data_IF_076875842704
#
_entry.id   IF_076875842704
#
_cell.length_a   1.000
_cell.length_b   1.000
_cell.length_c   1.000
_cell.angle_alpha   90.00
_cell.angle_beta   90.00
_cell.angle_gamma   90.00
#
_symmetry.space_group_name_H-M   'P 1'
#
loop_
_entity.id
_entity.type
_entity.pdbx_description
1 polymer ?
#
# COMPACT_ATOMS: atom_id res chain seq x y z
N UNK A 1 15.48 21.36 4.16
CA UNK A 1 16.34 19.99 4.07
C UNK A 1 15.62 19.06 2.30
N UNK A 2 16.32 19.27 1.13
CA UNK A 2 15.68 19.11 0.22
C UNK A 2 15.52 17.58 0.02
N UNK A 3 15.87 16.44 1.53
CA UNK A 3 15.67 14.91 0.61
C UNK A 3 13.68 14.54 1.55
N UNK A 4 12.86 16.07 2.28
CA UNK A 4 11.75 16.12 2.61
C UNK A 4 11.03 16.27 1.65
N UNK A 5 11.26 16.92 0.50
CA UNK A 5 10.50 17.85 -0.43
C UNK A 5 10.75 16.75 -1.52
N UNK A 6 11.43 15.58 -1.51
CA UNK A 6 11.59 14.73 -2.67
C UNK A 6 10.47 13.61 -2.36
N UNK A 7 10.69 12.95 -0.94
CA UNK A 7 9.78 11.78 -0.52
C UNK A 7 8.86 12.47 -0.23
N UNK A 8 7.90 13.32 -0.31
CA UNK A 8 6.17 13.76 -0.57
C UNK A 8 6.54 13.67 -2.11
N UNK A 9 7.07 14.21 -2.67
CA UNK A 9 6.88 14.41 -4.08
C UNK A 9 6.80 12.61 -4.58
N UNK A 10 7.50 11.66 -3.88
CA UNK A 10 7.63 10.80 -4.28
C UNK A 10 6.29 9.94 -3.90
N UNK A 11 5.36 10.22 -2.60
CA UNK A 11 4.47 9.96 -2.14
C UNK A 11 3.30 10.35 -2.97
N UNK A 12 3.59 11.46 -3.38
CA UNK A 12 2.18 12.10 -3.75
C UNK A 12 2.00 11.16 -5.67
N UNK A 13 3.35 11.41 -5.99
CA UNK A 13 3.32 10.00 -7.24
C UNK A 13 2.93 8.87 -7.32
N UNK A 14 3.51 7.82 -6.30
CA UNK A 14 2.86 6.93 -5.56
C UNK A 14 1.17 6.31 -6.34
N UNK A 15 0.69 7.35 -4.96
CA UNK A 15 -0.79 7.58 -5.20
C UNK A 15 -1.51 8.11 -6.28
N UNK A 16 -1.19 8.67 -7.12
CA UNK A 16 -1.63 9.42 -8.51
C UNK A 16 -1.62 7.77 -9.62
N UNK A 17 -0.63 7.30 -9.54
CA UNK A 17 0.13 5.97 -10.36
C UNK A 17 -1.27 4.90 -10.02
N UNK A 18 -1.54 4.87 -8.48
CA UNK A 18 -2.67 3.99 -7.86
C UNK A 18 -3.85 4.34 -8.63
N UNK A 19 -4.24 5.87 -8.11
CA UNK A 19 -5.52 6.26 -8.49
C UNK A 19 -5.92 5.93 -9.68
N UNK A 20 -5.21 6.05 -10.83
CA UNK A 20 -5.04 6.28 -12.29
C UNK A 20 -5.14 4.58 -12.63
N UNK A 21 -5.03 3.69 -11.92
CA UNK A 21 -5.22 2.09 -12.13
C UNK A 21 -5.82 1.10 -11.65
N UNK A 22 -6.23 2.28 -10.51
CA UNK A 22 -7.63 1.21 -9.54
C UNK A 22 -8.88 1.08 -10.54
N UNK A 23 -9.51 0.03 -10.12
CA UNK A 23 -10.79 0.21 -11.29
C UNK A 23 -12.02 0.72 -10.73
N UNK A 24 -11.83 1.15 -9.06
CA UNK A 24 -12.82 1.97 -8.36
C UNK A 24 -13.04 2.89 -8.86
N UNK A 25 -11.75 3.45 -9.17
CA UNK A 25 -11.32 5.52 -9.53
C UNK A 25 -12.13 5.62 -11.11
N UNK A 26 -12.37 4.56 -12.07
CA UNK A 26 -12.28 4.80 -13.04
C UNK A 26 -13.85 4.33 -13.89
N UNK A 27 -14.85 3.94 -12.94
CA UNK A 27 -15.68 3.59 -12.54
C UNK A 27 -16.80 4.09 -13.81
N UNK A 28 -16.59 5.67 -13.83
CA UNK A 28 -17.39 6.27 -14.27
C UNK A 28 -16.75 6.24 -16.00
N UNK A 29 -15.92 5.87 -16.41
CA UNK A 29 -15.45 5.87 -17.65
C UNK A 29 -16.00 3.85 -18.37
N UNK A 30 -16.52 3.11 -17.56
CA UNK A 30 -17.08 1.59 -17.42
C UNK A 30 -17.36 1.50 -19.01
N UNK A 31 -17.75 2.15 -19.31
CA UNK A 31 -18.73 2.19 -21.00
C UNK A 31 -17.68 2.40 -22.09
N UNK A 32 -16.36 2.80 -21.75
CA UNK A 32 -15.32 3.27 -22.97
C UNK A 32 -14.18 1.64 -22.41
N UNK A 33 -13.89 2.11 -20.77
CA UNK A 33 -12.98 1.09 -20.47
C UNK A 33 -13.65 -0.97 -20.72
N UNK A 34 -14.90 -0.92 -20.71
CA UNK A 34 -15.11 -2.09 -20.63
C UNK A 34 -14.73 -3.19 -20.02
N UNK A 35 -14.17 -3.02 -18.84
CA UNK A 35 -14.03 -4.40 -17.88
C UNK A 35 -14.40 -4.06 -16.84
N UNK A 36 -14.90 -5.19 -16.07
CA UNK A 36 -15.96 -4.96 -14.64
C UNK A 36 -15.01 -3.83 -13.93
N UNK A 37 -15.99 -3.43 -13.16
CA UNK A 37 -15.41 -1.65 -12.47
C UNK A 37 -14.37 -2.48 -11.20
N UNK A 38 -14.17 -3.73 -10.95
CA UNK A 38 -13.27 -3.99 -9.49
C UNK A 38 -12.33 -5.37 -10.44
N UNK A 39 -12.04 -4.85 -11.71
CA UNK A 39 -10.96 -6.28 -12.11
C UNK A 39 -9.62 -5.20 -13.00
N UNK A 40 -8.93 -5.64 -12.80
CA UNK A 40 -7.57 -5.23 -13.23
C UNK A 40 -7.62 -5.32 -14.66
N UNK A 41 -6.85 -5.07 -15.78
CA UNK A 41 -6.88 -5.41 -17.14
C UNK A 41 -4.99 -5.31 -17.39
N UNK A 42 -5.04 -6.36 -18.39
CA UNK A 42 -3.71 -6.40 -18.69
C UNK A 42 -2.57 -4.88 -18.73
N UNK A 43 -3.77 -4.38 -20.25
CA UNK A 43 -3.40 -3.16 -20.90
C UNK A 43 -4.64 -2.63 -21.19
N UNK A 44 -4.36 -1.15 -20.99
CA UNK A 44 -5.83 -0.08 -21.94
C UNK A 44 -4.81 0.03 -23.16
N UNK A 45 -5.83 0.19 -24.25
CA UNK A 45 -5.73 1.01 -25.71
C UNK A 45 -5.09 2.01 -25.79
N UNK A 46 -4.11 2.14 -26.66
CA UNK A 46 -4.02 3.57 -26.19
C UNK A 46 -4.82 4.50 -27.57
N UNK A 47 -4.07 5.87 -27.53
CA UNK A 47 -5.17 7.06 -28.46
C UNK A 47 -5.20 6.63 -29.83
N UNK A 48 -4.19 5.62 -30.05
CA UNK A 48 -4.43 5.47 -31.99
C UNK A 48 -5.19 4.26 -32.44
N UNK A 49 -5.84 3.38 -30.85
CA UNK A 49 -6.51 1.98 -31.25
C UNK A 49 -7.54 2.03 -31.99
N UNK A 50 -8.12 1.36 -32.40
CA UNK A 50 -9.48 1.26 -32.73
C UNK A 50 -10.57 1.30 -31.56
N UNK A 51 -10.16 1.07 -30.43
CA UNK A 51 -10.71 1.05 -29.53
C UNK A 51 -9.74 1.90 -28.07
N UNK A 52 -9.72 3.56 -28.34
CA UNK A 52 -9.29 4.01 -27.25
C UNK A 52 -9.87 4.05 -26.13
N UNK A 53 -8.85 3.61 -24.65
CA UNK A 53 -9.37 3.47 -23.58
C UNK A 53 -10.08 2.06 -23.07
N UNK A 54 -9.88 1.54 -24.08
CA UNK A 54 -10.64 -0.27 -24.01
C UNK A 54 -9.77 -0.69 -22.99
N UNK A 55 -10.15 -1.56 -21.94
CA UNK A 55 -9.19 -2.44 -21.19
C UNK A 55 -9.34 -3.67 -21.74
N UNK A 56 -7.96 -4.14 -21.53
CA UNK A 56 -7.42 -5.57 -22.80
C UNK A 56 -7.01 -6.68 -21.78
N UNK A 57 -7.40 -8.03 -22.04
CA UNK A 57 -7.62 -9.04 -21.48
C UNK A 57 -7.27 -8.75 -19.76
N UNK A 58 -8.78 -8.31 -19.56
CA UNK A 58 -9.41 -8.65 -17.95
C UNK A 58 -9.19 -9.85 -17.39
N UNK A 59 -8.81 -10.47 -15.99
CA UNK A 59 -8.45 -11.37 -15.31
C UNK A 59 -7.00 -11.94 -15.54
N UNK A 60 -6.60 -11.57 -16.96
CA UNK A 60 -5.27 -12.36 -17.19
C UNK A 60 -4.15 -11.51 -17.08
N UNK A 61 -4.06 -11.31 -15.66
CA UNK A 61 -2.63 -9.82 -15.53
C UNK A 61 -1.97 -9.99 -13.91
N UNK A 62 -0.97 -9.93 -14.19
CA UNK A 62 -0.26 -9.59 -13.10
C UNK A 62 -0.40 -8.16 -12.23
N UNK A 63 -1.33 -7.49 -12.60
CA UNK A 63 -1.14 -5.95 -12.31
C UNK A 63 -2.59 -6.32 -10.90
N UNK A 64 -3.42 -7.14 -10.77
CA UNK A 64 -4.27 -6.63 -9.31
C UNK A 64 -2.76 -7.56 -8.27
N UNK A 65 -1.98 -8.71 -8.15
CA UNK A 65 -1.65 -8.74 -7.39
C UNK A 65 -0.06 -7.76 -7.83
N UNK A 66 0.30 -7.28 -8.31
CA UNK A 66 1.52 -6.56 -8.06
C UNK A 66 0.46 -4.86 -7.00
N UNK A 67 -0.58 -4.48 -8.02
CA UNK A 67 -1.11 -3.56 -6.96
C UNK A 67 -1.32 -3.70 -5.62
N UNK A 68 -1.69 -5.72 -5.12
CA UNK A 68 -1.92 -5.65 -3.62
C UNK A 68 -0.68 -5.25 -3.21
N UNK A 69 1.01 -5.71 -3.50
CA UNK A 69 1.74 -5.71 -3.21
C UNK A 69 2.40 -4.20 -2.48
N UNK A 70 1.99 -3.42 -3.82
CA UNK A 70 2.17 -2.15 -3.51
C UNK A 70 1.31 -1.22 -2.58
N UNK A 71 0.26 -1.37 -2.50
CA UNK A 71 -0.45 -0.98 -1.62
C UNK A 71 -0.32 -1.77 0.01
N UNK A 72 0.02 -2.73 0.02
CA UNK A 72 0.35 -3.38 1.36
C UNK A 72 1.50 -3.22 1.92
N UNK A 73 2.32 -3.20 0.90
CA UNK A 73 3.89 -3.17 1.29
C UNK A 73 4.58 -1.66 1.12
N UNK A 74 4.21 -0.55 0.31
CA UNK A 74 4.98 0.61 0.15
C UNK A 74 3.76 1.69 0.34
N UNK A 75 2.24 1.94 0.24
CA UNK A 75 1.42 2.32 0.70
C UNK A 75 1.20 2.28 2.07
N UNK A 76 0.56 1.37 2.44
CA UNK A 76 0.40 1.14 4.15
C UNK A 76 1.76 0.92 4.61
N UNK A 77 3.03 0.63 4.05
CA UNK A 77 4.44 0.41 4.44
C UNK A 77 4.64 -0.78 5.34
N UNK A 78 4.28 -1.69 5.32
CA UNK A 78 4.23 -3.14 6.25
C UNK A 78 4.62 -4.29 5.11
N UNK A 79 6.17 -4.03 5.19
CA UNK A 79 6.82 -5.07 4.38
C UNK A 79 7.30 -6.14 5.20
N UNK A 80 7.50 -7.34 4.87
CA UNK A 80 8.34 -8.64 5.27
C UNK A 80 9.49 -8.52 4.86
N UNK A 81 10.57 -8.53 5.82
CA UNK A 81 11.79 -8.79 5.50
C UNK A 81 12.52 -10.19 6.17
N UNK A 82 13.45 -10.35 6.10
CA UNK A 82 14.68 -11.52 6.38
C UNK A 82 14.11 -11.88 8.33
N UNK A 83 14.64 -10.02 8.82
CA UNK A 83 14.78 -10.31 10.15
C UNK A 83 13.10 -9.85 11.17
N UNK A 84 11.79 -9.18 9.92
CA UNK A 84 10.96 -8.90 10.45
C UNK A 84 10.20 -8.43 9.30
N UNK A 85 9.04 -7.49 10.04
CA UNK A 85 8.50 -6.55 9.52
C UNK A 85 8.68 -5.42 9.28
N UNK A 86 9.14 -4.41 8.46
CA UNK A 86 9.57 -3.05 7.84
C UNK A 86 8.13 -1.98 7.98
N UNK A 87 8.01 -1.21 9.28
CA UNK A 87 7.02 -0.74 8.78
C UNK A 87 7.94 1.01 8.30
N UNK A 88 6.95 1.51 7.28
CA UNK A 88 6.99 2.96 6.72
C UNK A 88 6.28 3.07 6.54
N UNK A 89 5.22 3.77 6.27
CA UNK A 89 3.71 4.24 6.00
C UNK A 89 3.83 5.35 5.28
N UNK A 90 3.83 5.53 4.21
CA UNK A 90 3.53 6.51 2.92
C UNK A 90 1.92 7.08 2.68
N UNK A 91 1.33 7.24 3.59
CA UNK A 91 -0.22 7.50 3.57
C UNK A 91 -0.27 9.20 3.56
N UNK A 92 -1.85 8.77 2.17
CA UNK A 92 -1.79 10.29 1.88
C UNK A 92 -2.54 10.83 3.25
N UNK A 93 -2.28 13.02 3.16
CA UNK A 93 -2.52 13.54 4.29
C UNK A 93 -4.00 13.39 4.81
N UNK A 94 -4.86 12.81 3.86
CA UNK A 94 -6.21 12.26 4.38
C UNK A 94 -6.42 11.42 5.46
N UNK A 95 -5.52 10.67 5.84
CA UNK A 95 -5.23 9.58 6.68
C UNK A 95 -4.66 9.63 7.57
N UNK A 96 -5.07 10.11 9.06
CA UNK A 96 -4.62 10.74 10.22
C UNK A 96 -4.28 9.29 11.20
N UNK A 97 -4.67 8.62 10.95
CA UNK A 97 -5.11 7.10 11.84
C UNK A 97 -5.36 5.87 11.00
N UNK A 98 -4.66 4.91 11.03
CA UNK A 98 -5.42 3.36 10.64
C UNK A 98 -4.89 2.67 10.71
N UNK A 99 -5.49 1.08 11.18
CA UNK A 99 -5.01 0.08 11.73
C UNK A 99 -5.27 -0.99 10.73
N UNK A 100 -3.63 -1.91 10.61
CA UNK A 100 -3.49 -3.02 10.01
C UNK A 100 -3.67 -4.03 10.68
N UNK A 101 -3.68 -5.46 10.16
CA UNK A 101 -3.59 -6.65 10.31
C UNK A 101 -3.24 -7.43 9.52
N UNK A 102 -1.89 -7.78 9.94
CA UNK A 102 -0.92 -8.84 9.37
C UNK A 102 -0.85 -9.94 10.04
N UNK A 103 -0.96 -11.38 9.04
CA UNK A 103 -0.18 -12.50 9.53
C UNK A 103 1.23 -12.65 8.79
N UNK A 104 2.38 -13.07 10.04
CA UNK A 104 3.44 -12.81 9.62
C UNK A 104 4.10 -14.04 10.30
N UNK A 105 4.96 -14.97 9.52
CA UNK A 105 5.69 -16.24 10.28
C UNK A 105 4.08 -16.56 11.20
N UNK A 106 3.01 -16.95 10.95
CA UNK A 106 2.07 -17.41 12.21
C UNK A 106 1.76 -16.65 13.27
N UNK A 107 2.86 -15.24 13.20
CA UNK A 107 2.27 -14.48 14.12
C UNK A 107 1.28 -13.18 13.46
N UNK A 108 0.42 -13.11 14.52
CA UNK A 108 -0.80 -11.66 14.04
C UNK A 108 -0.51 -10.24 14.60
N UNK A 109 0.15 -9.73 13.88
CA UNK A 109 0.38 -8.21 14.12
C UNK A 109 -0.82 -7.47 14.36
N UNK A 110 -0.85 -6.25 15.01
CA UNK A 110 -2.21 -5.47 15.06
C UNK A 110 -1.37 -4.31 14.86
N UNK A 111 -1.17 -3.69 13.54
CA UNK A 111 -0.76 -2.38 13.59
C UNK A 111 -1.03 -0.96 13.68
N UNK A 112 -1.41 -0.17 14.90
CA UNK A 112 -2.47 0.94 14.86
C UNK A 112 -1.35 2.05 14.52
N UNK A 113 -1.53 3.16 13.39
CA UNK A 113 -0.98 3.83 13.15
C UNK A 113 -1.07 5.51 13.00
N UNK A 114 -0.77 6.39 13.49
CA UNK A 114 -1.05 7.46 13.58
C UNK A 114 0.26 8.77 13.35
N UNK A 115 -0.27 9.49 12.31
CA UNK A 115 0.39 10.94 11.88
C UNK A 115 0.21 11.70 13.31
N UNK A 116 1.95 11.91 13.79
CA UNK A 116 2.26 13.22 14.69
C UNK A 116 3.41 14.00 14.12
N UNK A 117 4.20 13.76 13.07
CA UNK A 117 5.12 14.02 12.99
C UNK A 117 6.26 13.46 12.97
N UNK A 118 6.08 12.54 14.29
CA UNK A 118 7.51 12.21 14.92
C UNK A 118 7.70 10.57 14.59
N UNK A 119 8.44 9.81 14.10
CA UNK A 119 8.59 8.51 13.64
C UNK A 119 9.03 7.67 14.49
N UNK A 120 8.25 6.84 15.22
CA UNK A 120 8.31 6.04 16.23
C UNK A 120 7.37 4.68 16.15
N UNK A 121 8.24 3.35 16.28
CA UNK A 121 8.26 2.02 16.25
C UNK A 121 7.75 1.74 17.81
N UNK A 122 6.57 1.40 18.36
CA UNK A 122 6.30 0.61 20.05
C UNK A 122 6.01 -0.93 19.61
N UNK A 123 6.63 -2.20 20.23
CA UNK A 123 6.13 -3.36 20.59
C UNK A 123 5.44 -3.80 21.30
N UNK A 124 4.00 -4.36 21.73
CA UNK A 124 3.60 -4.15 22.94
C UNK A 124 3.96 -3.33 23.75
N UNK A 125 3.83 -1.95 23.63
CA UNK A 125 4.30 -0.96 24.45
C UNK A 125 5.72 -0.99 24.54
N UNK A 126 6.61 -1.10 24.39
CA UNK A 126 7.94 -1.30 24.65
C UNK A 126 8.56 -0.22 23.10
N UNK A 127 9.09 0.94 23.46
CA UNK A 127 9.47 1.30 22.00
C UNK A 127 11.03 0.36 21.64
N UNK A 128 10.89 0.43 20.41
CA UNK A 128 12.14 0.18 19.75
C UNK A 128 13.37 0.70 18.81
N UNK A 129 13.91 0.49 18.53
CA UNK A 129 14.97 1.60 17.66
C UNK A 129 14.85 0.94 16.19
N UNK A 130 14.94 1.84 15.22
CA UNK A 130 14.19 1.97 13.65
C UNK A 130 12.76 1.46 13.66
N UNK A 131 12.35 0.98 12.31
CA UNK A 131 11.72 0.67 12.26
C UNK A 131 10.87 -0.89 11.65
N UNK A 132 11.80 -1.55 11.91
CA UNK A 132 11.52 -3.24 11.91
C UNK A 132 11.17 -3.99 13.15
N UNK A 133 9.99 -4.39 12.97
CA UNK A 133 9.48 -5.23 14.27
C UNK A 133 10.30 -6.82 14.37
N UNK A 134 10.70 -7.12 15.22
CA UNK A 134 11.47 -8.26 15.09
C UNK A 134 10.13 -9.43 15.07
N UNK A 135 10.63 -10.64 14.13
CA UNK A 135 10.12 -11.53 13.63
C UNK A 135 9.58 -12.34 15.06
N UNK A 136 8.66 -12.40 16.08
CA UNK A 136 8.54 -13.54 16.95
C UNK A 136 8.22 -14.52 16.75
N UNK A 137 8.73 -15.63 17.44
CA UNK A 137 7.77 -17.17 16.90
C UNK A 137 7.27 -17.24 17.70
N UNK A 138 7.26 -17.14 19.31
CA UNK A 138 6.32 -17.35 20.92
C UNK A 138 4.99 -17.13 20.99
N UNK A 139 4.88 -15.68 20.45
CA UNK A 139 3.45 -14.82 20.51
C UNK A 139 2.44 -15.87 19.53
N UNK A 140 1.16 -15.54 19.62
CA UNK A 140 0.11 -15.69 19.13
C UNK A 140 0.09 -14.29 18.19
N UNK A 141 -0.23 -13.20 19.09
CA UNK A 141 -0.02 -12.20 18.68
C UNK A 141 0.51 -10.90 19.43
N UNK A 142 0.80 -9.90 18.15
CA UNK A 142 1.70 -8.70 18.66
C UNK A 142 0.80 -7.30 18.85
N UNK A 143 0.80 -6.58 19.52
CA UNK A 143 0.32 -4.93 19.20
C UNK A 143 1.47 -4.03 18.70
N UNK A 144 1.52 -3.53 17.93
CA UNK A 144 2.74 -2.66 17.30
C UNK A 144 1.63 -1.39 16.82
N UNK A 145 2.49 -0.01 17.88
CA UNK A 145 2.09 0.94 17.55
C UNK A 145 2.95 2.01 16.73
N UNK A 146 2.49 2.76 15.83
CA UNK A 146 3.47 3.41 14.96
C UNK A 146 2.75 4.98 15.03
N UNK A 147 3.88 5.61 15.47
CA UNK A 147 4.11 7.33 14.92
C UNK A 147 4.61 7.66 13.52
N UNK A 148 4.08 8.59 12.66
CA UNK A 148 5.10 8.78 11.18
C UNK A 148 4.21 10.52 11.46
#
# INVERSE_FOLDING_TARGET
>A
STQGVSSAASDVYKRQVYQRNCPAYVEDKSDVRKVEPYVYCQMVAGPEAATPGEGKNSWLTGTAAWTFVDVSQYLLGVRPTLDGLAIEPHLPERFDQLTVTRVFRGVTYRIAMKRTGERTVSVDGAKIGGNVVPALSDAKSVDVEVTF
#
